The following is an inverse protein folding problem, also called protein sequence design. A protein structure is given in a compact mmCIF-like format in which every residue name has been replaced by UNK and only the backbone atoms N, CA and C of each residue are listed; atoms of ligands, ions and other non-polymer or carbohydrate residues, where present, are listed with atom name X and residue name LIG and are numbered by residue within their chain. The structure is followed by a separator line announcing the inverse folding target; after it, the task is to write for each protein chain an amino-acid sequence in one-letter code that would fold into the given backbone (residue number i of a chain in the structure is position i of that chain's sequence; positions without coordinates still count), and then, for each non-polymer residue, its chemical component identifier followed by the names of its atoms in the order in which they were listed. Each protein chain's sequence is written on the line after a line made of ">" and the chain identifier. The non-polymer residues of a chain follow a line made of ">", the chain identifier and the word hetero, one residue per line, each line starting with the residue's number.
data_IF_045218440311
#
_entry.id   IF_045218440311
#
_cell.length_a   1.000
_cell.length_b   1.000
_cell.length_c   1.000
_cell.angle_alpha   90.00
_cell.angle_beta   90.00
_cell.angle_gamma   90.00
#
_symmetry.space_group_name_H-M   'P 1'
#
loop_
_entity.id
_entity.type
_entity.pdbx_description
1 polymer ?
#
# COMPACT_ATOMS: atom_id res chain seq x y z
N UNK A 1 18.79 68.27 3.60
CA UNK A 1 17.78 67.41 4.21
C UNK A 1 17.49 66.15 3.18
N UNK A 2 18.68 64.92 3.88
CA UNK A 2 18.62 63.95 2.90
C UNK A 2 17.94 62.46 3.24
N UNK A 3 16.70 62.49 2.42
CA UNK A 3 15.90 61.37 2.48
C UNK A 3 16.34 60.10 1.80
N UNK A 4 16.67 59.17 3.41
CA UNK A 4 17.12 57.49 2.83
C UNK A 4 15.61 57.34 2.93
N UNK A 5 15.67 56.26 1.52
CA UNK A 5 14.57 55.64 0.43
C UNK A 5 14.96 54.12 1.81
N UNK A 6 14.21 53.70 2.69
CA UNK A 6 14.72 51.98 3.28
C UNK A 6 13.88 51.01 1.75
N UNK A 7 14.30 50.18 0.93
CA UNK A 7 14.21 49.25 0.60
C UNK A 7 13.81 47.71 1.15
N UNK A 8 12.73 47.93 1.46
CA UNK A 8 11.88 46.69 2.03
C UNK A 8 12.54 45.64 0.64
N UNK A 9 13.11 44.27 1.38
CA UNK A 9 13.39 43.39 0.16
C UNK A 9 12.36 42.12 1.23
N UNK A 10 11.23 42.05 0.52
CA UNK A 10 10.33 41.03 0.60
C UNK A 10 11.18 39.59 0.38
N UNK A 11 11.96 39.27 1.11
CA UNK A 11 11.86 37.55 1.08
C UNK A 11 10.75 36.31 0.56
N UNK A 12 10.26 36.15 -0.38
CA UNK A 12 9.15 34.82 -0.63
C UNK A 12 9.81 34.01 0.02
N UNK A 13 9.08 32.97 0.57
CA UNK A 13 9.50 31.75 1.86
C UNK A 13 8.99 30.69 0.81
N UNK A 14 9.39 30.36 -0.18
CA UNK A 14 8.87 29.52 -1.13
C UNK A 14 8.69 27.96 0.20
N UNK A 15 7.64 27.69 0.56
CA UNK A 15 7.21 26.05 1.72
C UNK A 15 7.06 24.95 0.17
N UNK A 16 8.42 24.32 0.41
CA UNK A 16 8.64 23.04 -0.59
C UNK A 16 7.71 22.17 0.32
N UNK A 17 6.48 22.04 -0.07
CA UNK A 17 5.79 20.61 0.66
C UNK A 17 6.29 19.23 0.07
N UNK A 18 6.74 18.27 1.40
CA UNK A 18 7.08 17.40 1.04
C UNK A 18 6.87 16.56 -0.02
N UNK A 19 6.99 16.23 -1.29
CA UNK A 19 6.07 15.34 -2.26
C UNK A 19 6.25 13.67 -2.05
N UNK A 20 5.67 13.56 -0.79
CA UNK A 20 6.05 11.65 -0.44
C UNK A 20 5.02 10.97 -0.78
N UNK A 21 4.00 11.37 -1.41
CA UNK A 21 2.45 10.98 -1.85
C UNK A 21 2.59 10.24 -3.15
N UNK A 22 3.83 9.89 -4.35
CA UNK A 22 4.08 10.25 -5.54
C UNK A 22 4.95 8.41 -6.23
N UNK A 23 5.79 8.42 -4.60
CA UNK A 23 6.29 7.42 -4.98
C UNK A 23 5.62 5.80 -4.72
N UNK A 24 4.91 5.03 -4.29
CA UNK A 24 4.97 4.10 -4.36
C UNK A 24 4.21 3.71 -5.58
N UNK A 25 3.14 4.72 -6.24
CA UNK A 25 2.81 4.74 -7.37
C UNK A 25 3.42 4.08 -8.56
N UNK A 26 4.83 4.67 -8.48
CA UNK A 26 5.90 4.48 -9.44
C UNK A 26 6.84 2.81 -9.71
N UNK A 27 6.22 2.44 -7.83
CA UNK A 27 7.21 0.94 -7.81
C UNK A 27 6.70 -0.13 -8.22
N UNK A 28 5.36 -0.21 -8.46
CA UNK A 28 4.91 -1.18 -8.87
C UNK A 28 4.21 -1.36 -10.33
N UNK A 29 3.85 -2.40 -10.98
CA UNK A 29 3.96 -2.78 -12.12
C UNK A 29 2.21 -2.76 -12.60
N UNK A 30 1.66 -1.62 -12.55
CA UNK A 30 0.47 -1.36 -13.28
C UNK A 30 -0.35 -2.61 -14.46
N UNK A 31 0.52 -2.97 -15.15
CA UNK A 31 0.34 -3.44 -16.24
C UNK A 31 0.30 -4.80 -16.80
N UNK A 32 0.84 -5.47 -14.96
CA UNK A 32 0.95 -6.64 -14.45
C UNK A 32 0.26 -7.49 -13.27
N UNK A 33 -0.08 -7.93 -13.43
CA UNK A 33 -1.13 -8.81 -12.03
C UNK A 33 -0.38 -9.89 -11.82
N UNK A 34 0.14 -10.62 -10.71
CA UNK A 34 0.38 -11.60 -9.94
C UNK A 34 -0.71 -11.89 -8.60
N UNK A 35 -0.84 -13.48 -8.86
CA UNK A 35 -1.71 -13.87 -7.58
C UNK A 35 -1.12 -14.94 -6.97
N UNK A 36 -1.08 -14.76 -5.27
CA UNK A 36 -0.65 -15.74 -4.48
C UNK A 36 -1.90 -16.43 -3.56
N UNK A 37 -1.03 -17.72 -2.54
CA UNK A 37 -1.96 -17.99 -2.18
C UNK A 37 -1.11 -18.29 -0.88
N UNK A 38 -1.67 -18.22 0.51
CA UNK A 38 -0.52 -18.71 1.32
C UNK A 38 -1.31 -18.37 2.72
N UNK A 39 -0.72 -17.88 4.08
CA UNK A 39 -1.63 -17.66 5.15
C UNK A 39 -1.37 -16.23 5.13
N UNK A 40 -1.96 -15.64 6.29
CA UNK A 40 -1.86 -14.26 6.22
C UNK A 40 -0.95 -14.53 7.95
N UNK A 41 0.49 -13.41 8.07
CA UNK A 41 1.42 -13.47 8.58
C UNK A 41 1.15 -12.27 9.79
N UNK A 42 1.14 -11.42 8.92
CA UNK A 42 0.33 -9.91 10.03
C UNK A 42 -0.32 -8.99 9.24
N UNK A 43 -0.97 -8.43 9.51
CA UNK A 43 -2.42 -7.04 8.58
C UNK A 43 -1.52 -5.96 9.95
N UNK A 44 -0.16 -4.76 9.24
CA UNK A 44 -0.02 -3.68 9.60
C UNK A 44 -0.98 -2.62 8.93
N UNK A 45 -1.98 -2.20 10.17
CA UNK A 45 -3.21 -1.83 9.65
C UNK A 45 -2.60 -0.12 10.22
N UNK A 46 -2.09 0.66 9.64
CA UNK A 46 -1.48 1.45 9.84
C UNK A 46 -1.26 2.80 8.82
N UNK A 47 -1.39 3.97 9.29
CA UNK A 47 -1.16 5.14 8.58
C UNK A 47 0.71 5.34 8.29
N UNK A 48 1.31 6.04 6.50
CA UNK A 48 -0.33 6.34 5.82
C UNK A 48 -0.59 5.54 4.73
N UNK A 49 -0.21 4.21 4.91
CA UNK A 49 -0.71 2.83 4.21
C UNK A 49 0.14 1.49 5.06
N UNK A 50 -1.40 0.41 4.77
CA UNK A 50 -1.34 -0.79 5.86
C UNK A 50 -0.20 -1.63 4.59
N UNK A 51 -0.20 -2.61 5.39
CA UNK A 51 0.64 -4.02 4.53
C UNK A 51 0.12 -5.12 5.42
N UNK A 52 -0.36 -6.33 4.14
CA UNK A 52 -0.61 -7.32 4.78
C UNK A 52 0.59 -8.63 4.52
N UNK A 53 0.51 -8.97 5.23
CA UNK A 53 2.26 -10.04 5.39
C UNK A 53 1.46 -10.95 5.39
N UNK A 54 1.68 -12.00 3.41
CA UNK A 54 0.91 -13.42 3.62
C UNK A 54 2.55 -14.32 3.67
N UNK A 55 2.39 -15.38 4.02
CA UNK A 55 3.75 -16.39 4.02
C UNK A 55 3.11 -17.92 3.10
N UNK A 56 3.79 -17.71 1.96
CA UNK A 56 3.84 -18.59 0.56
C UNK A 56 4.91 -19.63 0.53
N UNK A 57 4.15 -21.15 0.33
CA UNK A 57 4.91 -22.16 0.35
C UNK A 57 5.44 -22.38 -0.69
N UNK A 58 5.99 -22.56 -1.46
CA UNK A 58 6.48 -23.62 -2.75
C UNK A 58 6.48 -24.84 -2.68
N UNK A 59 6.61 -25.54 -3.64
CA UNK A 59 6.69 -26.72 -4.01
C UNK A 59 7.50 -27.94 -2.83
N UNK A 60 8.60 -26.92 -2.66
CA UNK A 60 9.53 -27.77 -1.42
C UNK A 60 9.52 -27.23 -0.24
N UNK A 61 8.35 -26.39 0.22
CA UNK A 61 8.07 -26.70 1.20
C UNK A 61 9.08 -25.21 2.11
N UNK A 62 9.33 -24.45 1.08
CA UNK A 62 10.23 -23.13 1.35
C UNK A 62 8.91 -21.90 1.30
N UNK A 63 9.14 -21.04 2.46
CA UNK A 63 8.55 -19.96 2.85
C UNK A 63 8.54 -18.84 2.44
N UNK A 64 8.10 -18.02 1.25
CA UNK A 64 8.36 -16.62 1.20
C UNK A 64 7.37 -15.68 2.00
N UNK A 65 7.62 -14.89 2.13
CA UNK A 65 6.77 -13.26 3.20
C UNK A 65 6.57 -12.74 2.16
N UNK A 66 5.37 -12.21 1.54
CA UNK A 66 4.96 -11.11 0.50
C UNK A 66 4.01 -10.38 1.47
N UNK A 67 4.80 -8.88 0.79
CA UNK A 67 4.20 -8.07 1.42
C UNK A 67 3.00 -7.07 0.30
N UNK A 68 1.63 -6.91 0.82
CA UNK A 68 0.39 -6.70 -0.31
C UNK A 68 0.37 -4.68 0.62
N UNK A 69 1.03 -3.97 -0.51
CA UNK A 69 0.84 -2.72 0.40
C UNK A 69 -1.02 -2.21 -0.38
N UNK A 70 -1.45 -1.47 0.94
CA UNK A 70 -3.12 -1.10 0.66
C UNK A 70 -2.92 0.32 1.30
N UNK A 71 -4.28 0.95 1.26
CA UNK A 71 -4.70 2.18 1.66
C UNK A 71 -4.51 2.15 3.28
N UNK A 72 -4.34 3.12 3.87
CA UNK A 72 -4.31 3.68 5.51
C UNK A 72 -5.93 3.04 6.02
N UNK A 73 -5.79 3.11 7.46
CA UNK A 73 -7.43 2.57 8.10
C UNK A 73 -8.25 2.88 7.57
N UNK A 74 -8.59 4.45 7.72
CA UNK A 74 -9.69 5.05 7.32
C UNK A 74 -10.32 4.76 5.87
N UNK A 75 -9.44 4.51 4.84
CA UNK A 75 -10.01 4.04 3.58
C UNK A 75 -10.38 3.34 3.40
N UNK A 76 -9.59 1.95 4.32
CA UNK A 76 -9.98 0.31 3.96
C UNK A 76 -11.52 0.39 5.22
N UNK A 77 -11.43 1.12 6.02
CA UNK A 77 -12.53 0.92 7.17
C UNK A 77 -13.70 1.15 6.19
N UNK A 78 -14.06 2.77 5.50
CA UNK A 78 -14.71 2.63 4.60
C UNK A 78 -15.15 2.00 3.33
N UNK A 79 -14.04 1.05 2.79
CA UNK A 79 -14.32 -0.07 1.88
C UNK A 79 -14.83 -1.50 2.59
N UNK A 80 -15.00 -1.25 3.53
CA UNK A 80 -15.30 -2.90 4.47
C UNK A 80 -14.42 -3.24 4.98
N UNK A 81 -13.14 -3.18 4.95
CA UNK A 81 -11.83 -4.00 5.27
C UNK A 81 -11.64 -3.39 6.72
N UNK A 82 -11.19 -4.30 7.88
CA UNK A 82 -10.87 -4.09 9.50
C UNK A 82 -9.53 -4.95 9.28
N UNK A 83 -9.01 -4.68 10.25
CA UNK A 83 -8.08 -5.05 10.84
C UNK A 83 -8.32 -6.92 10.93
N UNK A 84 -9.35 -6.66 11.67
CA UNK A 84 -9.80 -7.94 12.78
C UNK A 84 -10.05 -9.36 11.11
N UNK A 85 -10.42 -8.63 9.71
CA UNK A 85 -10.99 -9.67 8.32
C UNK A 85 -9.56 -10.25 8.36
N UNK A 86 -8.10 -9.98 8.64
CA UNK A 86 -7.32 -10.85 8.36
C UNK A 86 -5.90 -10.95 9.58
N UNK A 87 -6.32 -11.93 10.87
CA UNK A 87 -5.97 -12.46 11.49
C UNK A 87 -4.69 -13.42 11.05
N UNK A 88 -3.91 -13.32 11.57
CA UNK A 88 -2.57 -14.17 11.75
C UNK A 88 -2.86 -15.29 11.44
N UNK A 89 -2.63 -16.68 10.43
CA UNK A 89 -2.90 -18.04 10.22
C UNK A 89 -4.34 -18.30 9.28
N UNK A 90 -4.85 -17.35 8.78
CA UNK A 90 -6.33 -16.91 7.55
C UNK A 90 -5.76 -17.41 7.15
N UNK A 91 -5.95 -18.53 6.10
CA UNK A 91 -5.81 -18.49 4.34
C UNK A 91 -6.48 -17.78 3.67
N UNK A 92 -5.45 -17.00 2.67
CA UNK A 92 -5.51 -15.99 1.78
C UNK A 92 -5.38 -16.53 0.32
N UNK A 93 -5.82 -16.18 -0.57
CA UNK A 93 -5.89 -15.97 -1.64
C UNK A 93 -5.72 -14.16 -2.39
N UNK A 94 -4.53 -13.79 -2.62
CA UNK A 94 -4.40 -12.58 -2.76
C UNK A 94 -3.83 -12.04 -3.93
N UNK A 95 -4.14 -11.03 -4.95
CA UNK A 95 -3.80 -10.30 -6.25
C UNK A 95 -3.02 -8.99 -6.27
N UNK A 96 -2.16 -8.82 -6.98
CA UNK A 96 -1.65 -7.08 -7.00
C UNK A 96 -0.82 -6.95 -8.03
N UNK A 97 -0.55 -5.72 -8.14
CA UNK A 97 0.53 -5.46 -9.13
C UNK A 97 1.45 -5.57 -8.10
N UNK A 98 2.62 -6.32 -8.90
CA UNK A 98 4.11 -6.62 -8.73
C UNK A 98 4.98 -5.33 -8.29
N UNK A 99 6.17 -5.46 -7.76
CA UNK A 99 7.01 -4.54 -7.44
C UNK A 99 7.89 -4.77 -8.92
N UNK A 100 8.34 -3.28 -9.24
CA UNK A 100 9.18 -3.38 -10.73
C UNK A 100 10.42 -4.45 -10.55
N UNK A 101 11.37 -4.17 -9.23
CA UNK A 101 12.27 -4.56 -9.36
C UNK A 101 12.30 -5.86 -8.38
N UNK A 102 11.39 -6.85 -8.56
CA UNK A 102 11.08 -8.14 -8.27
C UNK A 102 11.20 -8.44 -6.99
N UNK A 103 11.12 -7.89 -6.07
CA UNK A 103 10.57 -7.97 -4.68
C UNK A 103 9.69 -8.74 -4.29
N UNK A 104 9.35 -9.50 -2.98
CA UNK A 104 8.32 -10.08 -3.00
C UNK A 104 6.83 -9.37 -2.42
N UNK A 105 6.78 -8.69 -3.02
CA UNK A 105 5.83 -7.49 -2.95
C UNK A 105 4.81 -7.14 -4.17
N UNK A 106 3.62 -6.19 -3.88
CA UNK A 106 2.64 -5.61 -4.69
C UNK A 106 1.94 -5.02 -4.01
N UNK A 107 0.92 -4.03 -4.94
CA UNK A 107 -0.17 -3.62 -4.38
C UNK A 107 -1.30 -4.64 -4.76
N UNK A 108 -2.02 -3.96 -3.47
CA UNK A 108 -3.25 -4.98 -3.04
C UNK A 108 -4.24 -4.43 -4.36
N UNK A 109 -4.97 -5.51 -4.88
CA UNK A 109 -5.63 -5.44 -5.72
C UNK A 109 -6.91 -5.89 -4.92
N UNK A 110 -7.01 -7.20 -4.88
CA UNK A 110 -8.49 -8.21 -4.61
C UNK A 110 -7.94 -9.19 -3.75
N UNK A 111 -8.66 -9.48 -2.81
CA UNK A 111 -8.53 -10.56 -2.00
C UNK A 111 -9.67 -11.89 -1.54
N UNK A 112 -8.95 -12.97 -1.63
CA UNK A 112 -10.32 -13.98 -1.34
C UNK A 112 -9.55 -14.70 0.36
N UNK A 113 -10.65 -14.64 1.04
CA UNK A 113 -10.68 -15.36 2.58
C UNK A 113 -11.20 -17.02 2.48
N UNK A 114 -10.38 -18.05 2.06
CA UNK A 114 -10.59 -19.40 1.98
C UNK A 114 -11.46 -19.43 0.73
N UNK A 115 -12.68 -20.05 0.95
CA UNK A 115 -14.38 -20.41 0.34
C UNK A 115 -14.84 -19.08 0.25
N UNK A 116 -14.32 -18.22 1.28
CA UNK A 116 -15.63 -17.23 1.73
C UNK A 116 -15.34 -15.72 1.16
N UNK A 117 -15.63 -15.03 1.74
CA UNK A 117 -15.89 -13.17 1.61
C UNK A 117 -14.66 -12.82 0.94
N UNK A 118 -14.97 -12.32 -0.17
CA UNK A 118 -13.82 -11.39 -1.26
C UNK A 118 -13.69 -10.02 -0.60
N UNK A 119 -13.04 -9.52 -0.81
CA UNK A 119 -12.15 -8.21 -0.63
C UNK A 119 -11.75 -7.32 -2.06
N UNK A 120 -11.90 -6.91 -2.31
CA UNK A 120 -11.64 -6.35 -3.76
C UNK A 120 -11.80 -4.42 -3.69
N UNK A 121 -11.45 -4.08 -4.60
CA UNK A 121 -11.32 -2.83 -5.15
C UNK A 121 -12.92 -2.05 -5.52
N UNK A 122 -12.98 -1.81 -4.56
CA UNK A 122 -14.13 -0.43 -4.19
C UNK A 122 -13.51 0.98 -4.41
N UNK A 123 -13.22 1.76 -5.34
CA UNK A 123 -12.64 3.32 -5.22
C UNK A 123 -11.66 3.22 -3.70
N UNK A 124 -10.62 3.20 -4.08
CA UNK A 124 -9.71 3.43 -3.05
C UNK A 124 -8.49 2.33 -2.77
N UNK A 125 -8.15 1.04 -3.43
CA UNK A 125 -7.16 0.37 -4.12
C UNK A 125 -6.58 0.32 -4.96
N UNK A 126 -7.24 1.26 -5.94
CA UNK A 126 -6.41 1.61 -7.48
C UNK A 126 -5.00 2.29 -7.16
N UNK A 127 -3.83 1.94 -7.75
CA UNK A 127 -2.83 2.58 -8.02
C UNK A 127 -2.82 3.70 -8.81
N UNK A 128 -3.06 4.69 -8.32
CA UNK A 128 -3.65 5.91 -9.02
C UNK A 128 -2.16 6.70 -9.68
#
# INVERSE_FOLDING_TARGET
>A
MRRVLARALGGTVLLTAPTFAHHSAVMFDDQKEITVSGTVKEFQYTNPHSWLLVDVKDDKGNVTTWGFEAEGPSTLTRAGIRKSDFTAGTEITITGHPMRDGRPAAAWIRAARGRGKQFGPRAGFAVR
#
